data_IF_730799987542
#
_entry.id   IF_730799987542
#
_cell.length_a   1.000
_cell.length_b   1.000
_cell.length_c   1.000
_cell.angle_alpha   90.00
_cell.angle_beta   90.00
_cell.angle_gamma   90.00
#
_symmetry.space_group_name_H-M   'P 1'
#
loop_
_entity.id
_entity.type
_entity.pdbx_description
1 polymer ?
#
# COMPACT_ATOMS: atom_id res chain seq x y z
N UNK A 1 13.02 61.60 22.18
CA UNK A 1 13.26 63.15 22.77
C UNK A 1 12.24 63.48 23.52
N UNK A 2 12.48 63.42 24.83
CA UNK A 2 11.81 64.21 25.65
C UNK A 2 10.21 64.98 25.48
N UNK A 3 10.21 65.14 26.40
CA UNK A 3 9.96 64.99 28.24
C UNK A 3 8.30 64.90 29.21
N UNK A 4 7.96 64.45 30.28
CA UNK A 4 7.31 65.11 31.34
C UNK A 4 5.90 65.60 31.18
N UNK A 5 5.17 65.22 32.40
CA UNK A 5 5.02 65.09 33.42
C UNK A 5 3.54 65.75 33.91
N UNK A 6 3.16 65.03 35.17
CA UNK A 6 3.02 65.01 36.05
C UNK A 6 1.84 64.86 36.89
N UNK A 7 1.47 64.16 37.94
CA UNK A 7 0.70 64.05 38.84
C UNK A 7 -0.09 64.44 39.32
N UNK A 8 -1.38 63.91 40.56
CA UNK A 8 -1.06 62.81 41.79
C UNK A 8 -2.24 63.00 42.41
N UNK A 9 -2.34 61.66 43.53
CA UNK A 9 -2.88 61.92 44.64
C UNK A 9 -4.11 62.04 45.50
N UNK A 10 -4.87 60.92 46.25
CA UNK A 10 -5.20 61.28 47.40
C UNK A 10 -6.74 61.58 47.54
N UNK A 11 -7.68 60.58 48.14
CA UNK A 11 -7.82 60.24 49.80
C UNK A 11 -8.34 60.67 50.67
N UNK A 12 -9.54 59.98 51.22
CA UNK A 12 -10.03 60.50 52.36
C UNK A 12 -11.30 60.11 52.87
N UNK A 13 -11.46 58.61 53.65
CA UNK A 13 -12.37 58.00 53.93
C UNK A 13 -13.47 58.50 55.37
N UNK A 14 -14.79 57.58 55.30
CA UNK A 14 -15.30 57.25 56.94
C UNK A 14 -16.79 57.15 56.65
N UNK A 15 -16.75 56.06 56.49
CA UNK A 15 -17.37 54.80 57.65
C UNK A 15 -18.49 54.58 58.71
N UNK A 16 -19.40 53.63 58.14
CA UNK A 16 -20.03 52.70 58.81
C UNK A 16 -21.93 53.21 58.83
N UNK A 17 -22.21 51.62 58.86
CA UNK A 17 -23.41 51.14 59.93
C UNK A 17 -24.90 51.34 59.12
N UNK A 18 -25.07 50.16 58.92
CA UNK A 18 -26.46 49.72 58.98
C UNK A 18 -26.91 47.87 57.68
N UNK A 19 -26.21 47.19 58.11
CA UNK A 19 -26.33 46.06 56.95
C UNK A 19 -26.72 44.69 57.92
N UNK A 20 -27.45 44.20 58.68
CA UNK A 20 -27.69 42.81 59.24
C UNK A 20 -29.16 43.07 58.93
N UNK A 21 -30.14 43.61 58.54
CA UNK A 21 -31.10 43.17 58.04
C UNK A 21 -31.66 42.37 56.58
N UNK A 22 -30.28 42.62 55.90
CA UNK A 22 -31.18 42.49 54.36
C UNK A 22 -29.96 40.91 53.87
N UNK A 23 -29.07 40.73 54.59
CA UNK A 23 -28.51 39.18 54.39
C UNK A 23 -29.53 38.18 54.70
N UNK A 24 -30.67 38.22 55.40
CA UNK A 24 -31.44 36.51 55.75
C UNK A 24 -32.47 36.39 54.69
N UNK A 25 -33.00 37.05 54.18
CA UNK A 25 -33.42 36.81 53.17
C UNK A 25 -33.40 36.97 51.73
N UNK A 26 -32.55 37.13 51.50
CA UNK A 26 -31.26 36.83 50.23
C UNK A 26 -30.79 35.41 50.17
N UNK A 27 -30.56 34.48 51.30
CA UNK A 27 -30.03 33.38 51.70
C UNK A 27 -31.19 32.51 51.85
N UNK A 28 -32.37 33.03 51.87
CA UNK A 28 -32.81 31.91 52.26
C UNK A 28 -34.04 31.56 50.73
N UNK A 29 -33.82 32.76 49.75
CA UNK A 29 -33.87 32.15 48.42
C UNK A 29 -33.39 31.75 47.66
N UNK A 30 -31.71 31.89 47.99
CA UNK A 30 -30.41 31.51 46.99
C UNK A 30 -30.58 29.47 47.18
N UNK A 31 -30.93 29.55 48.74
CA UNK A 31 -31.18 27.78 48.98
C UNK A 31 -32.37 27.20 48.05
N UNK A 32 -33.46 27.24 47.94
CA UNK A 32 -34.60 26.82 47.25
C UNK A 32 -34.04 26.86 45.74
N UNK A 33 -32.66 27.77 44.90
CA UNK A 33 -33.11 27.80 43.46
C UNK A 33 -32.10 26.69 43.00
N UNK A 34 -30.90 26.99 43.82
CA UNK A 34 -29.72 26.15 43.44
C UNK A 34 -29.75 24.32 44.37
N UNK A 35 -30.78 24.40 44.93
CA UNK A 35 -30.99 22.48 45.35
C UNK A 35 -32.49 22.56 44.67
N UNK A 36 -33.04 22.30 44.16
CA UNK A 36 -34.59 22.27 43.16
C UNK A 36 -33.88 21.00 42.80
N UNK A 37 -35.13 20.25 43.64
CA UNK A 37 -34.90 18.57 44.00
C UNK A 37 -34.47 17.79 42.51
N UNK A 38 -32.96 17.48 43.08
CA UNK A 38 -32.91 16.22 41.44
C UNK A 38 -33.22 15.23 42.05
N UNK A 39 -34.39 14.93 41.61
CA UNK A 39 -35.35 13.94 42.50
C UNK A 39 -34.19 12.44 42.36
N UNK A 40 -34.05 11.67 43.22
CA UNK A 40 -33.08 10.33 42.91
C UNK A 40 -33.27 9.70 41.57
N UNK A 41 -34.40 9.80 40.87
CA UNK A 41 -34.57 9.28 39.72
C UNK A 41 -33.56 10.06 38.62
N UNK A 42 -33.60 11.07 38.81
CA UNK A 42 -32.54 11.67 37.19
C UNK A 42 -31.21 11.64 37.88
N UNK A 43 -31.04 11.48 38.77
CA UNK A 43 -29.16 11.05 39.46
C UNK A 43 -29.20 9.74 38.58
N UNK A 44 -30.18 8.42 39.53
CA UNK A 44 -30.29 7.23 38.74
C UNK A 44 -30.69 7.41 37.31
N UNK A 45 -31.15 8.43 36.61
CA UNK A 45 -31.22 7.77 35.16
C UNK A 45 -30.17 7.96 34.67
N UNK A 46 -29.02 9.25 34.90
CA UNK A 46 -27.93 9.82 34.55
C UNK A 46 -26.58 8.49 34.67
N UNK A 47 -26.71 7.97 36.01
CA UNK A 47 -25.92 7.07 36.12
C UNK A 47 -26.09 5.55 35.60
N UNK A 48 -27.62 5.31 35.15
CA UNK A 48 -27.97 4.56 34.24
C UNK A 48 -27.29 4.41 33.07
N UNK A 49 -27.78 6.07 32.42
CA UNK A 49 -26.95 5.98 31.02
C UNK A 49 -25.58 6.06 31.04
N UNK A 50 -24.67 6.90 31.90
CA UNK A 50 -23.40 6.25 32.08
C UNK A 50 -22.37 4.80 32.07
N UNK A 51 -23.70 4.26 32.77
CA UNK A 51 -22.94 2.56 33.42
C UNK A 51 -23.70 1.94 31.60
N UNK A 52 -24.65 2.04 31.16
CA UNK A 52 -24.52 1.61 29.54
C UNK A 52 -23.64 1.93 29.12
N UNK A 53 -23.28 3.58 28.68
CA UNK A 53 -22.35 4.17 27.81
C UNK A 53 -20.62 3.40 27.98
N UNK A 54 -20.53 2.92 29.38
CA UNK A 54 -19.11 2.40 29.53
C UNK A 54 -19.32 1.02 29.41
N UNK A 55 -20.43 0.10 29.71
CA UNK A 55 -20.23 -1.29 29.24
C UNK A 55 -20.95 -1.20 27.78
N UNK A 56 -21.20 0.03 27.07
CA UNK A 56 -21.30 -0.16 25.67
C UNK A 56 -19.96 -0.25 24.59
N UNK A 57 -19.18 0.87 25.43
CA UNK A 57 -17.46 1.10 25.32
C UNK A 57 -16.55 -0.14 26.01
N UNK A 58 -17.21 -0.85 26.30
CA UNK A 58 -16.11 -2.46 27.27
C UNK A 58 -16.75 -3.36 26.15
N UNK A 59 -18.04 -3.37 25.90
CA UNK A 59 -18.42 -4.79 25.09
C UNK A 59 -18.35 -4.29 23.47
N UNK A 60 -18.33 -2.81 22.97
CA UNK A 60 -17.20 -2.69 21.64
C UNK A 60 -15.65 -2.82 21.51
N UNK A 61 -15.27 -2.56 22.96
CA UNK A 61 -13.53 -3.06 23.40
C UNK A 61 -13.85 -4.67 22.88
N UNK A 62 -14.58 -5.22 23.50
CA UNK A 62 -14.64 -6.60 23.66
C UNK A 62 -14.52 -7.44 22.30
N UNK A 63 -15.64 -6.28 21.54
CA UNK A 63 -15.57 -6.48 19.93
C UNK A 63 -14.71 -6.43 19.28
N UNK A 64 -14.13 -5.51 19.61
CA UNK A 64 -12.82 -4.64 18.48
C UNK A 64 -11.67 -5.95 19.19
N UNK A 65 -11.48 -6.24 20.35
CA UNK A 65 -10.02 -6.91 20.44
C UNK A 65 -10.50 -8.63 20.60
N UNK A 66 -12.12 -9.04 20.00
CA UNK A 66 -12.14 -10.44 20.03
C UNK A 66 -11.06 -10.89 18.95
N UNK A 67 -10.82 -12.18 19.11
CA UNK A 67 -9.69 -13.04 18.22
C UNK A 67 -10.45 -12.90 16.88
N UNK A 68 -10.41 -13.14 16.25
CA UNK A 68 -10.82 -13.64 14.60
C UNK A 68 -10.92 -15.06 15.19
N UNK A 69 -11.52 -15.92 15.06
CA UNK A 69 -11.82 -17.39 15.41
C UNK A 69 -11.75 -17.81 13.90
N UNK A 70 -10.67 -17.70 13.19
CA UNK A 70 -10.32 -18.38 12.01
C UNK A 70 -10.76 -19.72 12.56
N UNK A 71 -12.03 -20.36 11.67
CA UNK A 71 -12.21 -21.63 11.96
C UNK A 71 -10.77 -22.24 10.15
N UNK A 72 -10.73 -23.28 10.80
CA UNK A 72 -9.68 -24.35 9.83
C UNK A 72 -11.12 -25.17 9.48
N UNK A 73 -11.32 -24.93 8.46
CA UNK A 73 -12.36 -25.65 7.69
C UNK A 73 -11.46 -26.75 7.04
N UNK A 74 -9.86 -26.81 7.08
CA UNK A 74 -8.94 -27.86 5.91
C UNK A 74 -8.22 -28.62 6.47
N UNK A 75 -8.37 -28.62 7.94
CA UNK A 75 -7.49 -29.53 8.75
C UNK A 75 -7.31 -30.52 8.41
N UNK A 76 -5.91 -31.67 7.63
CA UNK A 76 -5.53 -32.64 7.24
C UNK A 76 -5.66 -32.42 6.13
N UNK A 77 -6.35 -31.92 5.00
CA UNK A 77 -6.10 -32.38 3.58
C UNK A 77 -5.08 -31.59 3.27
N UNK A 78 -3.93 -32.94 2.89
CA UNK A 78 -2.85 -32.66 2.29
C UNK A 78 -3.12 -33.42 0.37
N UNK A 79 -3.28 -32.32 -0.50
CA UNK A 79 -3.45 -32.24 -1.59
C UNK A 79 -2.23 -31.26 -2.11
N UNK A 80 -1.17 -31.87 -2.67
CA UNK A 80 -0.57 -31.76 -3.41
C UNK A 80 1.44 -32.42 -3.50
N UNK A 81 1.28 -33.00 -4.57
CA UNK A 81 2.43 -33.83 -3.92
C UNK A 81 4.21 -33.53 -4.87
N UNK A 82 4.76 -33.87 -4.36
CA UNK A 82 5.82 -33.80 -4.32
C UNK A 82 6.89 -32.85 -5.05
N UNK A 83 7.30 -31.89 -4.03
CA UNK A 83 8.36 -30.80 -3.66
C UNK A 83 8.76 -30.80 -1.68
N UNK A 84 10.18 -30.36 -1.83
CA UNK A 84 10.84 -30.14 -0.41
C UNK A 84 9.76 -29.01 0.69
N UNK A 85 8.66 -28.82 -0.11
CA UNK A 85 7.59 -27.57 0.12
C UNK A 85 6.35 -28.06 0.92
N UNK A 86 5.92 -27.80 1.89
CA UNK A 86 4.34 -28.26 2.41
C UNK A 86 3.41 -27.15 1.96
N UNK A 87 2.79 -27.48 1.00
CA UNK A 87 1.19 -26.27 1.25
C UNK A 87 0.25 -26.09 1.74
N UNK A 88 -0.35 -24.83 2.82
CA UNK A 88 -1.39 -25.61 3.56
C UNK A 88 -2.37 -24.50 2.46
N UNK A 89 -3.64 -24.79 2.58
CA UNK A 89 -4.27 -23.93 1.72
C UNK A 89 -5.52 -22.93 3.42
N UNK A 90 -5.21 -21.71 3.01
CA UNK A 90 -5.60 -21.26 4.03
C UNK A 90 -7.52 -20.61 4.02
N UNK A 91 -7.65 -19.70 2.53
CA UNK A 91 -9.06 -19.67 2.16
C UNK A 91 -9.23 -19.57 -0.02
N UNK A 92 -10.24 -19.73 0.02
CA UNK A 92 -10.86 -19.65 -1.51
C UNK A 92 -11.81 -18.31 -1.45
N UNK A 93 -11.80 -17.60 -2.14
CA UNK A 93 -12.63 -16.49 -2.61
C UNK A 93 -12.48 -15.93 -3.90
N UNK A 94 -13.97 -16.44 -4.73
CA UNK A 94 -14.65 -15.54 -5.87
C UNK A 94 -14.92 -15.02 -5.83
N UNK A 95 -14.69 -14.22 -7.41
CA UNK A 95 -14.88 -12.76 -7.62
C UNK A 95 -16.05 -12.91 -8.27
N UNK A 96 -17.38 -12.53 -7.54
CA UNK A 96 -18.73 -11.47 -8.23
C UNK A 96 -18.18 -11.51 -9.39
N UNK A 97 -17.84 -10.44 -9.92
CA UNK A 97 -17.41 -10.16 -11.08
C UNK A 97 -17.13 -10.50 -12.39
N UNK A 98 -15.89 -11.36 -12.21
CA UNK A 98 -15.58 -11.81 -13.21
C UNK A 98 -15.12 -13.88 -12.70
N UNK A 99 -16.15 -13.97 -11.93
CA UNK A 99 -16.06 -15.62 -11.93
C UNK A 99 -14.62 -16.20 -11.64
N UNK A 100 -13.82 -15.76 -11.07
CA UNK A 100 -12.26 -15.73 -10.96
C UNK A 100 -12.21 -16.21 -9.58
N UNK A 101 -11.28 -17.33 -9.51
CA UNK A 101 -11.36 -17.87 -7.90
C UNK A 101 -9.90 -17.66 -7.48
N UNK A 102 -9.38 -16.99 -6.23
CA UNK A 102 -8.29 -16.52 -5.52
C UNK A 102 -8.09 -17.79 -4.59
N UNK A 103 -6.98 -18.72 -4.47
CA UNK A 103 -6.88 -19.06 -3.32
C UNK A 103 -5.02 -18.23 -2.05
N UNK A 104 -5.68 -18.21 -0.91
CA UNK A 104 -4.28 -18.05 -0.27
C UNK A 104 -3.87 -19.11 -0.05
N UNK A 105 -2.49 -19.59 0.21
CA UNK A 105 -1.67 -20.95 0.91
C UNK A 105 -0.66 -20.55 1.26
N UNK A 106 -0.26 -20.86 2.42
CA UNK A 106 0.97 -20.98 3.17
C UNK A 106 2.13 -21.80 2.70
N UNK A 107 3.11 -21.70 2.27
CA UNK A 107 4.09 -22.52 1.52
C UNK A 107 4.93 -22.56 2.77
N UNK A 108 5.66 -23.65 3.34
CA UNK A 108 6.23 -23.81 4.13
C UNK A 108 7.76 -24.37 3.45
N UNK A 109 8.95 -23.60 3.76
CA UNK A 109 10.24 -24.36 3.52
C UNK A 109 10.93 -25.34 4.81
N UNK A 110 10.87 -26.25 4.88
CA UNK A 110 11.48 -26.84 5.90
C UNK A 110 12.84 -26.97 6.49
N UNK A 111 13.97 -27.09 5.23
CA UNK A 111 14.73 -26.60 5.00
C UNK A 111 15.46 -24.95 6.02
N UNK A 112 14.82 -24.11 5.17
CA UNK A 112 14.85 -22.82 6.21
C UNK A 112 13.97 -22.83 7.06
N UNK A 113 13.08 -23.51 7.88
CA UNK A 113 12.12 -23.47 8.54
C UNK A 113 11.45 -21.94 8.37
N UNK A 114 11.51 -21.66 7.29
CA UNK A 114 10.46 -20.22 6.60
C UNK A 114 9.19 -20.83 6.23
N UNK A 115 8.50 -19.56 6.35
CA UNK A 115 6.86 -19.66 5.59
C UNK A 115 6.87 -18.90 4.53
N UNK A 116 6.64 -18.77 3.53
CA UNK A 116 5.64 -18.06 2.70
C UNK A 116 4.51 -17.98 2.20
N UNK A 117 3.30 -17.19 2.11
CA UNK A 117 1.90 -16.67 1.90
C UNK A 117 2.01 -16.38 0.49
N UNK A 118 1.31 -16.94 0.11
CA UNK A 118 0.97 -16.99 -1.33
C UNK A 118 -0.60 -16.86 -1.76
N UNK A 119 -0.67 -16.34 -3.11
CA UNK A 119 -2.19 -15.99 -4.04
C UNK A 119 -1.63 -16.13 -4.84
N UNK A 120 -2.53 -17.31 -5.63
CA UNK A 120 -2.78 -17.53 -7.05
C UNK A 120 -4.54 -17.51 -7.54
N UNK A 121 -4.41 -17.41 -8.62
CA UNK A 121 -5.63 -17.72 -9.67
C UNK A 121 -5.82 -19.28 -9.87
N UNK A 122 -7.09 -19.87 -9.39
CA UNK A 122 -7.59 -20.92 -9.54
C UNK A 122 -7.36 -21.27 -10.98
N UNK A 123 -6.44 -22.74 -11.41
CA UNK A 123 -5.94 -22.77 -12.48
C UNK A 123 -4.83 -22.67 -12.77
N UNK A 124 -4.19 -21.85 -11.94
CA UNK A 124 -2.60 -21.09 -11.99
C UNK A 124 -2.23 -21.43 -11.23
N UNK A 125 -1.92 -22.59 -10.31
CA UNK A 125 -1.65 -22.95 -9.26
C UNK A 125 0.20 -22.83 -9.30
N UNK A 126 0.98 -23.05 -10.44
CA UNK A 126 2.15 -22.88 -10.65
C UNK A 126 2.54 -21.19 -10.71
N UNK A 127 2.06 -20.17 -10.88
CA UNK A 127 1.65 -18.81 -11.14
C UNK A 127 1.50 -18.40 -10.20
N UNK A 128 2.25 -17.65 -9.18
CA UNK A 128 1.75 -17.41 -7.80
C UNK A 128 1.33 -15.49 -8.37
N UNK A 129 0.30 -14.69 -7.95
CA UNK A 129 0.30 -13.69 -8.08
C UNK A 129 1.16 -12.63 -7.41
N UNK A 130 1.08 -13.20 -6.13
CA UNK A 130 2.05 -12.61 -5.12
C UNK A 130 2.29 -13.46 -3.97
N UNK A 131 3.63 -13.22 -3.58
CA UNK A 131 4.15 -13.87 -2.63
C UNK A 131 4.63 -12.62 -1.46
N UNK A 132 4.69 -13.22 -0.28
CA UNK A 132 5.15 -12.44 0.84
C UNK A 132 5.89 -13.10 2.06
N UNK A 133 6.46 -13.07 2.55
CA UNK A 133 7.75 -13.80 3.55
C UNK A 133 6.42 -13.36 5.07
N UNK A 134 6.28 -14.44 5.98
CA UNK A 134 5.74 -14.36 7.01
C UNK A 134 6.61 -14.36 8.41
N UNK A 135 6.45 -13.53 9.44
CA UNK A 135 7.08 -14.05 10.66
C UNK A 135 6.69 -14.43 11.26
N UNK A 136 7.03 -15.42 12.17
CA UNK A 136 6.91 -15.66 13.74
C UNK A 136 6.77 -15.19 14.97
N UNK A 137 5.75 -15.34 15.63
CA UNK A 137 6.03 -15.65 16.76
C UNK A 137 7.52 -15.61 17.94
N UNK A 138 7.77 -15.04 18.71
CA UNK A 138 8.49 -15.06 18.87
C UNK A 138 9.25 -16.62 19.98
N UNK A 139 10.15 -17.64 19.10
CA UNK A 139 10.37 -18.52 19.50
C UNK A 139 9.22 -19.72 19.07
N UNK A 140 8.17 -19.39 18.25
CA UNK A 140 7.16 -20.73 17.61
C UNK A 140 8.00 -20.80 16.54
N UNK A 141 7.02 -22.24 15.65
CA UNK A 141 7.70 -22.56 14.23
C UNK A 141 6.55 -22.96 14.18
N UNK A 142 6.19 -22.96 12.61
CA UNK A 142 5.30 -23.93 11.84
C UNK A 142 4.46 -24.94 12.74
N UNK A 143 5.27 -25.86 12.88
CA UNK A 143 4.46 -26.84 13.33
C UNK A 143 3.92 -26.95 14.78
N UNK A 144 4.49 -25.19 15.96
CA UNK A 144 3.78 -25.48 16.97
C UNK A 144 2.98 -23.78 17.16
N UNK A 145 2.66 -23.41 15.92
CA UNK A 145 1.74 -21.95 15.71
C UNK A 145 1.45 -22.27 14.51
N UNK A 146 -0.09 -22.08 15.09
CA UNK A 146 -0.78 -21.61 13.41
C UNK A 146 0.00 -20.14 12.85
N UNK A 147 0.07 -20.50 11.38
CA UNK A 147 0.61 -19.42 10.36
C UNK A 147 0.05 -18.11 10.36
N UNK A 148 -1.48 -18.52 10.03
CA UNK A 148 -2.19 -17.89 10.34
C UNK A 148 -2.77 -16.31 11.02
N UNK A 149 -1.54 -16.42 12.34
CA UNK A 149 -1.20 -15.38 12.86
C UNK A 149 -0.55 -14.68 12.55
N UNK A 150 0.58 -15.33 11.67
CA UNK A 150 1.60 -14.91 11.66
C UNK A 150 1.63 -13.31 11.20
N UNK A 151 3.09 -12.51 11.54
CA UNK A 151 3.20 -11.34 10.58
C UNK A 151 3.75 -11.17 9.91
N UNK A 152 2.97 -10.29 8.69
CA UNK A 152 3.87 -10.40 7.67
C UNK A 152 5.09 -9.75 7.12
N UNK A 153 6.04 -9.78 6.90
CA UNK A 153 7.23 -9.16 6.70
C UNK A 153 7.48 -8.53 5.08
N UNK A 154 6.75 -7.17 5.42
CA UNK A 154 6.37 -5.92 4.46
C UNK A 154 8.02 -5.12 4.33
N UNK A 155 9.25 -5.88 4.70
CA UNK A 155 10.25 -5.16 4.56
C UNK A 155 11.44 -6.15 3.86
N UNK A 156 10.65 -7.28 3.69
CA UNK A 156 11.42 -8.65 2.18
C UNK A 156 10.38 -8.14 0.95
N UNK A 157 11.51 -8.37 0.05
CA UNK A 157 10.69 -9.03 -1.02
C UNK A 157 11.73 -10.33 -1.63
N UNK A 158 10.77 -11.40 -2.51
CA UNK A 158 11.60 -12.59 -2.53
C UNK A 158 11.24 -12.55 -4.12
N UNK A 159 10.18 -12.19 -5.04
CA UNK A 159 10.39 -11.99 -6.26
C UNK A 159 11.39 -11.29 -6.97
N UNK A 160 11.68 -11.42 -8.19
CA UNK A 160 12.69 -10.66 -8.68
C UNK A 160 11.74 -9.94 -9.54
N UNK A 161 10.72 -9.75 -10.15
CA UNK A 161 9.98 -9.18 -10.90
C UNK A 161 9.48 -7.88 -9.79
N UNK A 162 9.25 -8.06 -8.78
CA UNK A 162 8.46 -7.29 -7.69
C UNK A 162 9.80 -6.02 -7.34
N UNK A 163 11.13 -6.72 -7.13
CA UNK A 163 12.57 -5.88 -7.10
C UNK A 163 12.79 -5.12 -7.89
N UNK A 164 12.56 -5.72 -9.02
CA UNK A 164 12.96 -4.86 -10.48
C UNK A 164 11.73 -3.64 -10.70
N UNK A 165 10.81 -3.91 -10.84
CA UNK A 165 9.54 -2.72 -10.48
C UNK A 165 10.20 -1.81 -9.62
N UNK A 166 10.73 -2.33 -8.54
CA UNK A 166 10.67 -0.89 -7.55
C UNK A 166 12.26 -0.40 -7.80
N UNK A 167 13.36 -1.34 -8.25
CA UNK A 167 14.40 -0.68 -8.70
C UNK A 167 14.43 0.34 -9.59
N UNK A 168 13.39 -0.10 -11.16
CA UNK A 168 13.75 0.83 -11.37
C UNK A 168 12.97 2.37 -11.70
N UNK A 169 12.01 2.54 -10.24
CA UNK A 169 11.52 3.47 -10.14
C UNK A 169 12.87 5.16 -9.76
N UNK A 170 13.86 4.37 -9.33
CA UNK A 170 15.60 4.96 -8.78
C UNK A 170 15.98 5.06 -10.22
N UNK A 171 16.29 3.95 -10.54
CA UNK A 171 17.16 3.94 -12.34
C UNK A 171 16.61 5.22 -13.15
N UNK A 172 15.28 4.80 -13.54
CA UNK A 172 14.71 6.41 -14.02
C UNK A 172 14.39 7.81 -13.64
N UNK A 173 15.26 7.58 -11.94
CA UNK A 173 14.95 8.96 -11.54
C UNK A 173 13.55 9.30 -10.90
N UNK A 174 12.56 8.59 -11.10
CA UNK A 174 11.25 9.12 -11.00
C UNK A 174 11.20 9.09 -9.47
N UNK A 175 12.09 8.41 -8.54
CA UNK A 175 12.60 8.50 -7.31
C UNK A 175 13.48 8.53 -7.21
N UNK A 176 14.11 9.38 -6.08
CA UNK A 176 15.81 10.00 -5.77
C UNK A 176 16.27 8.23 -4.43
N UNK A 177 17.44 8.46 -4.49
CA UNK A 177 17.75 7.34 -4.13
C UNK A 177 18.25 8.00 -2.58
N UNK A 178 18.19 8.93 -2.47
CA UNK A 178 18.10 9.41 -0.97
C UNK A 178 17.13 10.22 -0.68
N UNK A 179 16.44 10.27 0.43
CA UNK A 179 15.01 10.47 1.21
C UNK A 179 15.26 12.19 0.69
N UNK A 180 14.31 12.41 -0.20
CA UNK A 180 14.23 13.67 -0.94
C UNK A 180 13.75 14.96 0.10
N UNK A 181 13.88 14.94 1.36
CA UNK A 181 13.42 16.21 2.37
C UNK A 181 12.04 15.95 2.09
N UNK A 182 11.54 16.88 1.98
CA UNK A 182 10.00 17.82 2.13
C UNK A 182 9.32 17.23 0.76
N UNK A 183 9.87 17.08 -0.38
CA UNK A 183 9.34 16.71 -1.80
C UNK A 183 8.68 15.19 -1.61
N UNK A 184 7.39 15.30 -1.72
CA UNK A 184 6.73 14.26 -1.48
C UNK A 184 6.56 13.64 -2.94
N UNK A 185 6.27 12.35 -3.25
CA UNK A 185 6.35 11.46 -4.33
C UNK A 185 5.29 11.13 -4.90
N UNK A 186 4.51 10.59 -5.66
CA UNK A 186 3.18 10.30 -5.98
C UNK A 186 2.95 8.99 -7.43
N UNK A 187 2.83 7.73 -6.41
CA UNK A 187 2.54 6.44 -7.58
C UNK A 187 1.32 6.47 -7.55
N UNK A 188 1.24 6.21 -8.59
CA UNK A 188 -0.44 5.27 -9.19
C UNK A 188 0.00 3.65 -9.80
N UNK A 189 -0.61 2.86 -8.72
CA UNK A 189 -0.20 0.98 -9.37
C UNK A 189 -1.80 0.75 -9.76
N UNK A 190 -1.80 0.40 -10.70
CA UNK A 190 -2.83 -0.29 -11.44
C UNK A 190 -2.80 -2.28 -11.44
N UNK A 191 -3.64 -2.40 -10.23
CA UNK A 191 -3.05 -4.21 -10.21
C UNK A 191 -2.75 -4.16 -8.35
N UNK A 192 -3.62 -4.73 -7.59
CA UNK A 192 -2.81 -4.85 -6.16
C UNK A 192 -2.23 -6.08 -5.86
N UNK A 193 -2.80 -7.18 -6.18
CA UNK A 193 -2.76 -8.54 -5.93
C UNK A 193 -2.65 -8.81 -4.50
N UNK A 194 -1.77 -9.19 -3.59
CA UNK A 194 -1.39 -8.99 -2.39
C UNK A 194 -1.23 -7.70 -1.68
N UNK A 195 -0.20 -6.74 -2.53
CA UNK A 195 -0.20 -5.95 -2.19
C UNK A 195 1.59 -5.72 -1.59
N UNK A 196 2.12 -6.75 -2.06
CA UNK A 196 3.81 -6.52 -1.63
C UNK A 196 4.88 -5.67 -2.24
N UNK A 197 4.46 -5.14 -3.35
CA UNK A 197 4.88 -3.96 -3.92
C UNK A 197 5.03 -2.70 -3.35
N UNK A 198 4.00 -2.35 -3.22
CA UNK A 198 3.60 -1.03 -2.67
C UNK A 198 3.74 -1.12 -1.01
N UNK A 199 2.99 -2.22 -0.29
CA UNK A 199 3.39 -2.39 1.30
C UNK A 199 5.37 -2.05 1.48
N UNK A 200 5.87 -2.75 0.56
CA UNK A 200 7.42 -2.31 0.88
C UNK A 200 7.80 -1.05 0.58
N UNK A 201 7.17 -0.39 -0.47
CA UNK A 201 7.59 0.88 -0.42
C UNK A 201 7.27 1.78 0.31
N UNK A 202 5.86 1.38 0.76
CA UNK A 202 5.11 2.36 1.59
C UNK A 202 5.97 2.16 3.25
N UNK A 203 6.86 1.07 3.62
CA UNK A 203 7.47 0.63 4.48
C UNK A 203 8.51 1.83 4.94
N UNK A 204 9.15 1.02 3.35
CA UNK A 204 10.97 1.77 3.05
C UNK A 204 11.07 3.24 2.89
N UNK A 205 10.25 3.66 2.24
CA UNK A 205 9.88 5.20 1.76
C UNK A 205 8.92 5.90 2.52
N UNK A 206 8.95 6.27 3.44
CA UNK A 206 7.51 6.82 3.88
C UNK A 206 7.22 8.21 3.22
N UNK A 207 8.49 9.21 2.31
CA UNK A 207 7.97 10.07 1.47
C UNK A 207 7.11 9.83 0.49
N UNK A 208 6.50 8.87 0.43
CA UNK A 208 5.70 8.64 -0.93
C UNK A 208 4.57 8.16 -1.06
N UNK A 209 3.28 8.80 -1.82
CA UNK A 209 2.21 8.94 -1.82
C UNK A 209 1.70 7.69 -2.74
N UNK A 210 1.29 6.55 -2.32
CA UNK A 210 1.04 5.84 -3.08
C UNK A 210 -0.97 4.97 -3.35
N UNK A 211 -1.17 5.50 -4.49
CA UNK A 211 -2.82 5.31 -4.97
C UNK A 211 -3.06 3.80 -5.54
N UNK A 212 -3.38 2.50 -5.14
CA UNK A 212 -3.15 1.64 -5.85
C UNK A 212 -4.86 1.46 -6.60
N UNK A 213 -4.71 1.13 -7.87
CA UNK A 213 -6.64 1.27 -8.13
C UNK A 213 -6.69 -0.70 -8.36
N UNK A 214 -7.57 -1.03 -7.62
CA UNK A 214 -7.56 -2.85 -8.12
C UNK A 214 -9.27 -3.06 -8.48
N UNK A 215 -9.49 -3.30 -9.82
CA UNK A 215 -10.78 -4.10 -9.97
C UNK A 215 -11.32 -5.02 -9.47
N UNK A 216 -10.92 -5.88 -8.89
CA UNK A 216 -11.27 -7.00 -7.90
C UNK A 216 -11.51 -6.53 -6.56
N UNK A 217 -12.92 -6.56 -6.08
CA UNK A 217 -12.97 -6.06 -4.48
C UNK A 217 -12.42 -7.41 -3.19
N UNK A 218 -12.65 -8.77 -3.77
CA UNK A 218 -11.74 -10.04 -3.47
C UNK A 218 -10.64 -10.21 -3.37
N UNK A 219 -9.93 -9.78 -4.43
CA UNK A 219 -8.54 -9.20 -3.85
C UNK A 219 -8.09 -8.26 -2.92
N UNK A 220 -8.77 -7.50 -3.08
CA UNK A 220 -8.42 -5.99 -1.78
C UNK A 220 -8.75 -6.88 -0.34
N UNK A 221 -9.77 -7.36 -0.62
CA UNK A 221 -10.55 -8.18 0.44
C UNK A 221 -9.47 -9.37 1.23
N UNK A 222 -8.69 -10.11 0.66
CA UNK A 222 -8.06 -11.40 0.62
C UNK A 222 -6.43 -10.19 0.91
N UNK A 223 -5.89 -9.17 0.32
CA UNK A 223 -4.93 -8.33 0.41
C UNK A 223 -4.91 -8.00 1.62
N UNK A 224 -5.93 -7.75 2.55
CA UNK A 224 -6.03 -6.93 3.42
C UNK A 224 -6.10 -7.98 4.52
N UNK A 225 -6.52 -9.25 4.46
CA UNK A 225 -6.84 -9.98 5.44
C UNK A 225 -5.68 -10.87 5.75
N UNK A 226 -4.84 -10.87 4.76
CA UNK A 226 -3.86 -12.15 4.33
C UNK A 226 -2.26 -11.49 4.41
N UNK A 227 -2.47 -10.29 3.53
CA UNK A 227 -0.80 -9.87 3.47
C UNK A 227 -0.88 -8.57 3.43
N UNK A 228 -1.65 -8.09 4.84
CA UNK A 228 -0.64 -6.71 5.30
C UNK A 228 -0.89 -5.31 5.08
N UNK A 229 -1.90 -5.58 4.01
CA UNK A 229 -1.92 -4.17 3.48
C UNK A 229 -3.05 -3.58 4.28
N UNK A 230 -2.37 -2.37 4.40
CA UNK A 230 -3.46 -0.99 5.22
C UNK A 230 -3.55 -0.16 4.36
N UNK A 231 -4.55 0.47 4.81
CA UNK A 231 -4.81 2.18 3.79
C UNK A 231 -4.58 3.20 5.19
N UNK A 232 -4.07 4.29 4.67
CA UNK A 232 -3.52 5.34 5.39
C UNK A 232 -3.28 6.30 4.59
N UNK A 233 -2.83 7.48 4.88
CA UNK A 233 -2.69 8.92 4.63
C UNK A 233 -1.80 9.12 3.25
N UNK A 234 -0.84 8.31 3.40
CA UNK A 234 0.12 7.61 2.57
C UNK A 234 -0.28 6.51 1.47
N UNK A 235 -1.01 5.65 2.11
CA UNK A 235 -0.96 4.40 1.13
C UNK A 235 -2.77 3.95 1.28
N UNK A 236 -3.74 3.79 -0.17
CA UNK A 236 -4.91 3.64 -0.43
C UNK A 236 -5.20 3.16 -1.28
N UNK A 237 -6.19 1.99 -1.09
CA UNK A 237 -6.45 1.41 -2.40
C UNK A 237 -8.08 1.62 -2.67
N UNK A 238 -8.37 1.52 -3.90
CA UNK A 238 -9.22 2.29 -4.85
C UNK A 238 -9.84 0.68 -5.64
N UNK A 239 -11.02 0.36 -5.19
CA UNK A 239 -11.54 -0.53 -6.18
C UNK A 239 -12.07 -0.33 -7.16
N UNK A 240 -11.86 -0.21 -8.38
CA UNK A 240 -12.10 0.94 -9.49
C UNK A 240 -11.83 -0.12 -10.78
N UNK A 241 -11.99 0.01 -11.78
CA UNK A 241 -11.56 -0.36 -13.47
C UNK A 241 -10.45 0.91 -13.94
N UNK A 242 -9.41 0.16 -13.93
CA UNK A 242 -8.12 1.18 -14.09
C UNK A 242 -7.88 2.15 -15.08
N UNK A 243 -8.95 1.85 -16.38
CA UNK A 243 -8.87 2.61 -17.65
C UNK A 243 -9.56 3.93 -16.70
N UNK A 244 -10.69 3.63 -16.05
CA UNK A 244 -11.49 4.90 -15.49
C UNK A 244 -10.84 5.90 -14.38
N UNK A 245 -9.89 5.14 -13.73
CA UNK A 245 -9.08 6.01 -12.92
C UNK A 245 -8.33 6.44 -13.68
N UNK A 246 -7.05 6.15 -14.86
CA UNK A 246 -6.40 7.24 -15.83
C UNK A 246 -7.26 7.80 -16.15
N UNK A 247 -8.33 8.19 -16.94
CA UNK A 247 -9.04 9.03 -17.54
C UNK A 247 -9.51 9.60 -16.76
N UNK A 248 -10.01 9.47 -15.56
CA UNK A 248 -10.14 10.63 -14.40
C UNK A 248 -8.91 11.51 -13.87
N UNK A 249 -8.09 10.80 -13.76
CA UNK A 249 -6.70 11.69 -13.10
C UNK A 249 -6.26 12.52 -14.33
N UNK A 250 -6.29 12.18 -15.75
CA UNK A 250 -6.65 13.12 -17.12
C UNK A 250 -7.32 14.08 -16.78
N UNK A 251 -8.38 14.30 -16.46
CA UNK A 251 -9.50 15.06 -16.48
C UNK A 251 -9.07 16.02 -14.88
N UNK A 252 -8.55 15.42 -14.49
CA UNK A 252 -8.55 16.28 -12.70
C UNK A 252 -6.99 16.85 -12.99
N UNK A 253 -6.52 16.62 -13.89
CA UNK A 253 -5.19 16.86 -14.32
C UNK A 253 -3.96 16.61 -12.83
N UNK A 254 -4.23 15.52 -12.82
CA UNK A 254 -3.12 14.85 -11.79
C UNK A 254 -2.07 14.26 -12.48
N UNK A 255 -1.47 14.64 -11.26
CA UNK A 255 0.56 14.01 -12.33
C UNK A 255 1.04 13.20 -11.29
N UNK A 256 1.88 12.07 -11.76
CA UNK A 256 2.44 11.00 -11.33
C UNK A 256 3.93 11.31 -11.19
N UNK A 257 4.36 10.72 -10.35
CA UNK A 257 5.79 10.64 -10.22
C UNK A 257 6.18 9.15 -10.90
N UNK A 258 5.26 8.33 -10.91
CA UNK A 258 5.11 7.00 -11.85
C UNK A 258 3.99 6.33 -12.07
N UNK A 259 4.24 5.79 -12.78
CA UNK A 259 2.46 4.96 -13.25
C UNK A 259 2.99 3.38 -13.41
N UNK A 260 2.32 2.50 -12.35
CA UNK A 260 2.81 1.47 -12.06
C UNK A 260 1.61 0.43 -13.25
N UNK A 261 2.17 -0.38 -14.07
CA UNK A 261 1.26 -1.43 -14.37
C UNK A 261 1.38 -2.41 -14.36
N UNK A 262 0.73 -3.29 -13.60
CA UNK A 262 0.68 -4.71 -12.87
C UNK A 262 -0.64 -5.31 -12.90
N UNK A 263 -1.30 -4.98 -13.93
CA UNK A 263 -3.14 -5.55 -14.36
C UNK A 263 -2.34 -6.48 -15.72
N UNK A 264 -3.46 -7.83 -15.05
CA UNK A 264 -3.14 -8.74 -15.92
C UNK A 264 -4.30 -9.47 -16.73
N UNK A 265 -4.78 -9.70 -17.68
CA UNK A 265 -5.63 -10.80 -18.04
C UNK A 265 -5.40 -12.40 -18.13
N UNK A 266 -6.38 -13.34 -17.98
CA UNK A 266 -6.74 -14.53 -17.84
C UNK A 266 -6.28 -15.22 -19.50
N UNK A 267 -5.62 -14.39 -20.33
CA UNK A 267 -4.97 -14.78 -21.30
C UNK A 267 -3.41 -16.03 -21.33
N UNK A 268 -3.62 -17.16 -22.27
CA UNK A 268 -2.17 -17.95 -22.08
C UNK A 268 -1.34 -17.83 -22.97
N UNK A 269 -1.03 -16.18 -23.60
CA UNK A 269 0.00 -15.78 -24.50
C UNK A 269 0.97 -14.91 -23.53
N UNK A 270 0.51 -13.96 -22.96
CA UNK A 270 0.53 -12.99 -22.59
C UNK A 270 -0.34 -12.02 -21.63
N UNK A 271 -0.36 -12.65 -20.73
CA UNK A 271 -1.08 -12.19 -19.31
C UNK A 271 -1.23 -10.89 -18.91
N UNK A 272 0.02 -10.48 -18.67
CA UNK A 272 0.69 -9.38 -18.32
C UNK A 272 1.47 -8.46 -18.93
N UNK A 273 0.98 -7.21 -19.52
CA UNK A 273 -0.30 -6.44 -18.77
C UNK A 273 -1.39 -6.87 -19.52
N UNK A 274 -2.59 -6.89 -19.37
CA UNK A 274 -3.95 -6.58 -19.93
C UNK A 274 -3.77 -5.57 -21.12
N UNK A 275 -4.42 -6.62 -22.04
CA UNK A 275 -4.71 -5.66 -23.62
C UNK A 275 -5.18 -4.34 -23.55
N UNK A 276 -6.34 -4.39 -23.01
CA UNK A 276 -6.29 -2.93 -22.75
C UNK A 276 -6.09 -1.85 -22.51
N UNK A 277 -5.36 -1.66 -21.61
CA UNK A 277 -3.87 -1.07 -21.41
C UNK A 277 -2.51 -0.82 -22.29
N UNK A 278 -2.76 -1.48 -23.57
CA UNK A 278 -1.38 -1.08 -24.68
C UNK A 278 -2.43 -0.82 -25.92
N UNK A 279 -3.76 -0.05 -25.96
CA UNK A 279 -4.31 0.97 -26.90
C UNK A 279 -3.18 2.04 -26.91
N UNK A 280 -3.33 2.30 -28.10
CA UNK A 280 -2.69 4.05 -28.51
C UNK A 280 -3.68 5.02 -27.51
N UNK A 281 -5.23 4.93 -27.30
CA UNK A 281 -5.77 5.76 -26.46
C UNK A 281 -5.22 6.02 -24.80
N UNK A 282 -5.07 4.72 -24.58
CA UNK A 282 -4.32 4.40 -22.89
C UNK A 282 -2.96 4.96 -22.74
N UNK A 283 -2.13 4.17 -23.77
CA UNK A 283 -0.99 4.87 -23.48
C UNK A 283 -0.64 6.14 -24.05
N UNK A 284 -1.16 6.88 -24.51
CA UNK A 284 -1.85 8.38 -24.78
C UNK A 284 -1.99 9.33 -23.60
N UNK A 285 -3.32 8.69 -22.71
CA UNK A 285 -3.48 9.13 -21.30
C UNK A 285 -2.63 9.04 -20.20
N UNK A 286 -2.00 7.68 -20.32
CA UNK A 286 -0.80 7.49 -19.39
C UNK A 286 0.18 8.36 -19.43
N UNK A 287 0.65 8.34 -20.65
CA UNK A 287 1.57 9.74 -20.75
C UNK A 287 1.44 10.96 -20.59
N UNK A 288 0.48 11.14 -20.36
CA UNK A 288 -0.02 12.47 -20.42
C UNK A 288 -0.54 12.83 -19.08
N UNK A 289 -0.82 11.55 -18.09
CA UNK A 289 -0.30 11.59 -16.33
C UNK A 289 1.11 12.04 -15.85
N UNK A 290 2.00 11.66 -16.38
CA UNK A 290 3.24 11.35 -15.99
C UNK A 290 3.60 12.87 -15.66
N UNK A 291 4.48 13.07 -15.24
CA UNK A 291 5.38 14.59 -14.58
C UNK A 291 6.52 14.54 -15.44
N UNK A 292 6.99 15.46 -15.63
CA UNK A 292 8.14 15.73 -17.35
C UNK A 292 9.54 14.39 -16.74
N UNK A 293 9.77 14.12 -15.71
CA UNK A 293 10.51 13.29 -15.07
C UNK A 293 9.72 11.77 -14.45
N UNK A 294 8.79 11.61 -14.93
CA UNK A 294 7.82 10.49 -14.41
C UNK A 294 8.05 9.35 -15.30
N UNK A 295 8.32 8.20 -14.85
CA UNK A 295 7.76 7.20 -15.48
C UNK A 295 7.05 6.39 -15.81
N UNK A 296 6.42 5.51 -16.90
CA UNK A 296 5.72 4.51 -16.87
C UNK A 296 6.97 2.96 -16.93
N UNK A 297 6.39 2.30 -15.76
CA UNK A 297 6.62 0.58 -15.19
C UNK A 297 5.57 -0.06 -15.49
N UNK A 298 5.99 -0.91 -16.53
CA UNK A 298 5.28 -2.33 -16.64
C UNK A 298 5.75 -3.79 -16.50
N UNK A 299 4.85 -4.26 -16.11
CA UNK A 299 5.17 -6.03 -15.61
C UNK A 299 4.40 -6.49 -17.02
N UNK A 300 5.55 -7.67 -17.78
CA UNK A 300 5.42 -8.07 -18.72
C UNK A 300 5.54 -9.28 -18.09
N UNK A 301 4.50 -10.80 -18.75
CA UNK A 301 4.63 -11.14 -18.28
C UNK A 301 3.77 -12.59 -19.80
N UNK A 302 5.40 -13.19 -20.23
CA UNK A 302 4.94 -14.00 -21.70
C UNK A 302 4.84 -15.43 -21.08
N UNK A 303 4.08 -16.00 -21.27
CA UNK A 303 3.73 -17.38 -21.07
C UNK A 303 3.89 -17.98 -22.51
N UNK A 304 4.71 -19.18 -22.24
CA UNK A 304 6.41 -19.66 -23.35
C UNK A 304 7.45 -19.15 -23.60
N UNK A 305 7.89 -19.46 -24.50
CA UNK A 305 9.10 -18.71 -25.12
C UNK A 305 8.63 -18.37 -26.39
N UNK A 306 8.11 -17.31 -25.92
CA UNK A 306 7.37 -16.38 -27.21
C UNK A 306 8.08 -15.25 -27.09
N UNK A 307 9.15 -14.55 -27.68
CA UNK A 307 9.85 -13.10 -27.91
C UNK A 307 9.47 -12.55 -28.85
N UNK A 308 8.60 -13.04 -29.70
CA UNK A 308 7.47 -12.33 -30.72
C UNK A 308 6.49 -11.63 -29.91
N UNK A 309 5.91 -11.89 -28.66
CA UNK A 309 5.27 -11.55 -28.58
C UNK A 309 5.48 -9.88 -27.65
N UNK A 310 7.04 -10.24 -26.85
CA UNK A 310 7.55 -9.47 -26.01
C UNK A 310 7.81 -8.30 -27.01
N UNK A 311 8.40 -8.51 -28.44
CA UNK A 311 8.85 -7.33 -29.08
C UNK A 311 7.69 -6.91 -30.00
N UNK A 312 6.78 -7.42 -30.13
CA UNK A 312 5.24 -6.16 -30.42
C UNK A 312 4.79 -5.65 -29.38
N UNK A 313 4.61 -6.10 -27.41
CA UNK A 313 4.58 -5.26 -26.61
C UNK A 313 5.73 -3.88 -26.61
N UNK A 314 7.05 -4.24 -26.59
CA UNK A 314 8.09 -3.40 -27.00
C UNK A 314 7.63 -2.11 -27.81
N UNK A 315 7.28 -2.77 -29.36
CA UNK A 315 7.14 -1.53 -30.45
C UNK A 315 5.94 -1.01 -30.05
N UNK A 316 4.78 -1.81 -29.11
CA UNK A 316 3.69 -0.13 -28.87
C UNK A 316 4.07 0.40 -28.18
N UNK A 317 4.80 0.51 -27.06
CA UNK A 317 5.48 0.83 -26.17
C UNK A 317 6.36 2.30 -26.68
N UNK A 318 6.98 1.61 -27.18
CA UNK A 318 8.15 2.71 -28.21
C UNK A 318 7.35 3.74 -29.16
N UNK A 319 6.16 3.21 -29.51
CA UNK A 319 5.56 4.43 -30.43
C UNK A 319 5.09 5.09 -29.33
N UNK A 320 4.75 5.32 -28.24
CA UNK A 320 4.43 6.34 -27.37
C UNK A 320 5.20 7.27 -26.40
N UNK A 321 6.25 6.50 -26.21
CA UNK A 321 7.37 6.58 -25.28
C UNK A 321 8.98 6.70 -26.05
N UNK A 322 9.63 7.57 -26.32
CA UNK A 322 10.60 7.66 -27.15
C UNK A 322 11.89 6.45 -26.63
N UNK A 323 12.23 6.74 -25.24
CA UNK A 323 12.87 5.65 -24.51
C UNK A 323 12.06 4.24 -23.69
N UNK A 324 12.68 3.72 -23.51
CA UNK A 324 12.07 2.26 -23.01
C UNK A 324 13.15 1.55 -22.10
N UNK A 325 13.45 1.50 -20.88
CA UNK A 325 14.42 0.59 -20.04
C UNK A 325 14.45 -1.01 -19.95
N UNK A 326 14.63 -1.48 -20.27
CA UNK A 326 13.88 -3.51 -20.44
C UNK A 326 14.66 -3.86 -19.63
N UNK A 327 14.73 -4.43 -17.89
CA UNK A 327 15.36 -5.56 -16.85
C UNK A 327 14.77 -6.97 -17.45
N UNK A 328 15.52 -7.74 -17.52
CA UNK A 328 14.90 -9.49 -17.67
C UNK A 328 15.29 -10.29 -16.67
N UNK A 329 14.37 -11.00 -16.08
CA UNK A 329 14.55 -11.48 -14.27
C UNK A 329 14.97 -13.07 -15.13
N UNK A 330 16.10 -13.69 -14.45
CA UNK A 330 17.01 -14.56 -14.39
C UNK A 330 16.44 -16.16 -14.29
N UNK A 331 15.82 -15.96 -13.27
CA UNK A 331 14.70 -17.13 -12.65
C UNK A 331 13.37 -16.80 -13.20
N UNK A 332 12.67 -15.65 -13.66
CA UNK A 332 11.44 -15.61 -13.32
C UNK A 332 10.95 -15.51 -14.93
N UNK A 333 10.41 -15.42 -15.50
CA UNK A 333 9.49 -15.41 -17.10
C UNK A 333 9.50 -13.80 -17.12
N UNK A 334 8.65 -13.11 -16.15
CA UNK A 334 8.86 -11.48 -16.30
C UNK A 334 9.78 -10.78 -16.99
N UNK A 335 9.49 -9.88 -17.21
CA UNK A 335 10.23 -8.73 -17.81
C UNK A 335 9.94 -7.14 -17.06
N UNK A 336 10.43 -6.39 -16.83
CA UNK A 336 10.39 -5.11 -16.16
C UNK A 336 10.32 -4.32 -16.92
N UNK A 337 9.79 -2.98 -17.84
CA UNK A 337 9.96 -2.46 -18.32
C UNK A 337 9.51 -0.76 -18.08
N UNK A 338 10.66 0.34 -17.87
CA UNK A 338 10.16 1.53 -17.68
C UNK A 338 10.45 2.28 -18.87
N UNK A 339 8.92 3.60 -19.26
CA UNK A 339 9.16 3.78 -20.27
C UNK A 339 9.28 5.30 -20.19
N UNK A 340 10.23 6.22 -20.52
CA UNK A 340 10.19 7.77 -20.48
C UNK A 340 9.26 8.45 -21.39
N UNK A 341 9.04 9.74 -20.50
CA UNK A 341 8.31 10.56 -21.45
C UNK A 341 9.09 11.09 -22.36
N UNK A 342 10.28 11.37 -22.22
CA UNK A 342 11.63 12.17 -22.67
C UNK A 342 13.00 11.63 -23.39
N UNK A 343 13.24 12.03 -24.08
CA UNK A 343 14.45 11.37 -24.94
C UNK A 343 15.81 11.48 -24.15
N UNK A 344 16.43 10.97 -24.34
CA UNK A 344 18.12 10.72 -24.13
C UNK A 344 19.20 11.13 -25.16
N UNK A 345 20.03 11.31 -25.02
CA UNK A 345 21.22 11.72 -25.80
C UNK A 345 21.91 10.68 -26.32
N UNK A 346 21.49 10.46 -27.39
CA UNK A 346 22.08 9.36 -28.23
C UNK A 346 23.48 9.00 -28.15
N UNK A 347 24.40 10.41 -28.14
CA UNK A 347 25.59 10.40 -28.22
C UNK A 347 26.65 9.97 -27.19
N UNK A 348 25.83 9.74 -26.01
CA UNK A 348 26.26 9.45 -24.72
C UNK A 348 25.68 7.78 -23.86
N UNK A 349 24.69 6.98 -24.59
CA UNK A 349 24.18 6.04 -24.06
C UNK A 349 24.82 4.59 -23.53
N UNK A 350 25.96 4.49 -23.94
CA UNK A 350 26.93 3.81 -22.81
C UNK A 350 27.15 4.54 -21.37
N UNK A 351 27.41 5.58 -21.05
CA UNK A 351 27.27 6.27 -20.09
C UNK A 351 26.20 6.27 -19.29
N UNK A 352 25.05 6.46 -20.14
CA UNK A 352 23.91 6.48 -19.44
C UNK A 352 23.28 5.25 -18.78
N UNK A 353 23.75 3.93 -19.90
CA UNK A 353 23.58 2.56 -19.18
C UNK A 353 24.46 2.53 -18.23
N UNK A 354 25.63 3.06 -18.16
CA UNK A 354 26.22 2.54 -16.29
C UNK A 354 25.99 3.71 -15.33
N UNK A 355 25.22 4.58 -15.78
CA UNK A 355 24.56 5.34 -14.40
C UNK A 355 23.42 4.46 -14.42
N UNK A 356 22.47 4.25 -15.15
CA UNK A 356 21.70 3.95 -14.40
C UNK A 356 22.03 2.78 -13.82
N UNK A 357 22.78 1.55 -14.32
CA UNK A 357 23.49 0.42 -13.19
C UNK A 357 23.82 1.16 -12.04
N UNK A 358 24.70 1.70 -12.24
CA UNK A 358 25.35 2.38 -10.54
C UNK A 358 24.24 3.23 -9.76
N UNK A 359 22.82 3.20 -10.37
CA UNK A 359 21.71 3.80 -9.38
C UNK A 359 20.87 2.75 -9.18
N UNK A 360 20.75 1.27 -9.70
CA UNK A 360 20.36 0.13 -9.91
C UNK A 360 21.01 -0.36 -8.42
N UNK A 361 21.84 -0.98 -8.48
CA UNK A 361 23.13 -1.18 -7.50
C UNK A 361 23.06 -0.71 -6.55
N UNK A 362 22.86 0.73 -6.51
CA UNK A 362 22.54 1.56 -5.27
C UNK A 362 21.32 1.63 -4.66
N UNK A 363 20.65 1.68 -5.56
CA UNK A 363 18.98 1.23 -4.71
C UNK A 363 18.54 0.12 -4.04
N UNK A 364 18.87 -0.63 -5.08
CA UNK A 364 19.12 -2.39 -4.58
C UNK A 364 19.47 -2.77 -3.09
N UNK A 365 20.93 -2.43 -2.96
CA UNK A 365 21.36 -2.34 -1.80
C UNK A 365 20.55 -1.18 -0.79
N UNK A 366 20.47 -0.18 -0.88
CA UNK A 366 19.86 0.62 0.16
C UNK A 366 18.49 -0.05 0.66
N UNK A 367 18.30 -0.84 0.17
CA UNK A 367 16.87 -1.54 -0.04
C UNK A 367 16.60 -2.64 0.70
N UNK A 368 17.79 -3.50 0.48
CA UNK A 368 18.20 -4.89 0.97
C UNK A 368 17.79 -5.89 0.00
N UNK A 369 17.45 -5.47 -1.64
CA UNK A 369 16.67 -6.61 -2.61
C UNK A 369 17.67 -6.62 -3.23
N UNK A 370 19.47 -6.31 -3.30
CA UNK A 370 20.52 -6.71 -3.86
C UNK A 370 20.05 -8.01 -4.46
N UNK A 371 20.15 -8.82 -3.37
CA UNK A 371 20.52 -10.35 -3.34
C UNK A 371 19.07 -11.36 -4.07
N UNK A 372 18.40 -9.94 -4.22
CA UNK A 372 16.81 -10.75 -5.18
C UNK A 372 17.12 -10.84 -6.13
N UNK A 373 17.82 -9.70 -7.14
CA UNK A 373 18.05 -9.05 -8.54
C UNK A 373 19.74 -10.27 -8.98
N UNK A 374 20.29 -10.34 -8.26
CA UNK A 374 21.61 -11.73 -8.83
C UNK A 374 22.36 -11.22 -9.55
N UNK A 375 21.72 -10.54 -10.85
CA UNK A 375 22.15 -10.41 -11.93
C UNK A 375 21.71 -8.90 -12.49
N UNK A 376 21.93 -8.60 -13.14
CA UNK A 376 20.91 -7.12 -13.87
C UNK A 376 21.23 -7.39 -15.17
N UNK A 377 20.16 -7.65 -15.67
CA UNK A 377 20.33 -7.41 -17.38
C UNK A 377 19.45 -6.65 -17.42
N UNK A 378 20.08 -5.55 -17.62
CA UNK A 378 19.53 -4.23 -18.30
C UNK A 378 19.67 -4.47 -20.32
N UNK A 379 18.63 -3.15 -20.45
CA UNK A 379 18.68 -3.12 -21.70
C UNK A 379 18.18 -1.64 -22.16
N UNK A 380 18.68 -0.37 -22.34
CA UNK A 380 18.37 0.55 -23.20
C UNK A 380 17.61 0.61 -24.15
N UNK A 381 16.47 0.92 -24.52
CA UNK A 381 16.01 0.81 -26.51
C UNK A 381 15.21 1.84 -26.62
N UNK A 382 15.77 2.48 -27.57
CA UNK A 382 15.52 4.10 -28.14
C UNK A 382 14.04 3.65 -29.14
N UNK A 383 13.44 4.63 -29.60
CA UNK A 383 12.29 4.48 -30.46
C UNK A 383 12.69 4.59 -31.82
#
# INVERSE_FOLDING_TARGET
MFERDRQHLFLSQTTNNNNIGSRKLLLHNLKQIIFGRVSGRWMYRLAKYLFFFILFGYLFWIWIQRPQVIIDENFGESDLANTNSDITKIETLCSPITSTCYSVVDIINRETSTVQRAMYINGFEKEYDTVVQLIPPKGMTYETSDTRIWAINNTAITTQYVAAMITQLFTTSALPLKSAGDNERELLCIGLGGGNFDMFLHTKRPNIKITIVELEPVVVQLAKRWFGVVDDDRRKTIVKDGLTAISESKINGDKYDAVILDACDNTKEMPCPAKTFLTSSTLTEIKSILKPMGTLIVNILPLKKQKANLEKVMKILLSHFPVCIKMQMSYEANVVVSCLPYSLASDNLEDTKQLILQRAEKASNDLGIHGVLEYLDLTIVLK
#
